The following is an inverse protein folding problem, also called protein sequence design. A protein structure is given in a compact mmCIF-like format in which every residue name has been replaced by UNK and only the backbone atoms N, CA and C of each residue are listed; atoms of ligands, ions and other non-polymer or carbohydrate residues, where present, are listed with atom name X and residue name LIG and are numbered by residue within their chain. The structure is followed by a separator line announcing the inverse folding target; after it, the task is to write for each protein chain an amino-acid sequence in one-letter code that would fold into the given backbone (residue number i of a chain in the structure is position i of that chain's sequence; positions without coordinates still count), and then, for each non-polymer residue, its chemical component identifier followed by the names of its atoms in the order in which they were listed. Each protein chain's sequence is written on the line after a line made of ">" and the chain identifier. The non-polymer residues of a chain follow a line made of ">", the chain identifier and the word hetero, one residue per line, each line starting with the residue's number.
data_IF_372285929520
#
_entry.id   IF_372285929520
#
_cell.length_a   1.000
_cell.length_b   1.000
_cell.length_c   1.000
_cell.angle_alpha   90.00
_cell.angle_beta   90.00
_cell.angle_gamma   90.00
#
_symmetry.space_group_name_H-M   'P 1'
#
loop_
_entity.id
_entity.type
_entity.pdbx_description
1 polymer ?
#
# COMPACT_ATOMS: atom_id res chain seq x y z
N UNK A 1 72.22 -53.00 5.15
CA UNK A 1 73.25 -52.73 3.89
C UNK A 1 72.19 -51.89 2.82
N UNK A 2 72.21 -50.69 2.58
CA UNK A 2 71.57 -50.28 1.58
C UNK A 2 71.51 -48.38 1.93
N UNK A 3 72.44 -47.92 1.20
CA UNK A 3 72.96 -46.36 1.14
C UNK A 3 71.18 -45.85 0.37
N UNK A 4 70.70 -44.66 0.79
CA UNK A 4 69.81 -44.18 0.03
C UNK A 4 69.93 -42.79 -0.04
N UNK A 5 70.79 -42.07 -1.43
CA UNK A 5 70.82 -40.87 -1.80
C UNK A 5 69.81 -39.94 -1.62
N UNK A 6 69.70 -38.72 -0.68
CA UNK A 6 68.85 -37.82 -0.87
C UNK A 6 69.53 -36.88 -1.97
N UNK A 7 68.34 -36.41 -2.97
CA UNK A 7 68.66 -35.72 -4.24
C UNK A 7 67.32 -34.16 -3.77
N UNK A 8 67.95 -33.46 -3.13
CA UNK A 8 67.84 -32.09 -3.09
C UNK A 8 67.31 -31.55 -4.33
N UNK A 9 66.05 -31.02 -4.94
CA UNK A 9 65.69 -30.41 -6.04
C UNK A 9 65.41 -29.40 -5.31
N UNK A 10 65.98 -28.13 -6.33
CA UNK A 10 65.33 -26.74 -6.05
C UNK A 10 64.06 -26.34 -6.68
N UNK A 11 63.25 -25.82 -6.34
CA UNK A 11 62.03 -25.34 -6.96
C UNK A 11 62.78 -23.91 -7.21
N UNK A 12 62.52 -23.30 -8.22
CA UNK A 12 63.06 -22.20 -8.71
C UNK A 12 61.41 -21.15 -8.79
N UNK A 13 61.07 -20.51 -7.46
CA UNK A 13 60.25 -19.70 -8.10
C UNK A 13 60.13 -18.72 -8.99
N UNK A 14 58.76 -18.93 -9.96
CA UNK A 14 58.56 -17.74 -10.99
C UNK A 14 58.56 -16.22 -10.11
N UNK A 15 58.46 -15.30 -11.17
CA UNK A 15 58.43 -13.73 -10.84
C UNK A 15 57.59 -13.50 -10.59
N UNK A 16 56.91 -12.99 -9.22
CA UNK A 16 55.38 -12.22 -9.31
C UNK A 16 55.68 -11.13 -10.46
N UNK A 17 54.75 -11.24 -11.56
CA UNK A 17 54.34 -9.76 -12.02
C UNK A 17 53.43 -9.04 -11.19
N UNK A 18 54.15 -8.05 -11.40
CA UNK A 18 53.62 -6.83 -10.14
C UNK A 18 51.97 -6.41 -11.09
N UNK A 19 50.73 -6.69 -10.00
CA UNK A 19 49.30 -6.33 -10.37
C UNK A 19 49.33 -5.16 -10.30
N UNK A 20 49.16 -4.54 -11.84
CA UNK A 20 49.12 -2.77 -11.36
C UNK A 20 47.85 -2.57 -10.99
N UNK A 21 47.63 -1.74 -10.09
CA UNK A 21 46.29 -1.93 -9.40
C UNK A 21 45.09 -0.74 -10.24
N UNK A 22 44.66 -1.08 -10.66
CA UNK A 22 43.36 0.03 -11.90
C UNK A 22 43.23 0.81 -10.74
N UNK A 23 43.11 1.82 -10.88
CA UNK A 23 42.76 3.18 -10.42
C UNK A 23 40.98 3.15 -9.68
N UNK A 24 40.95 2.99 -8.92
CA UNK A 24 39.67 2.83 -8.37
C UNK A 24 38.53 3.91 -9.10
N UNK A 25 37.39 3.81 -9.48
CA UNK A 25 36.67 4.82 -10.03
C UNK A 25 36.01 6.04 -9.22
N UNK A 26 35.89 6.82 -9.70
CA UNK A 26 35.51 8.10 -8.50
C UNK A 26 34.36 7.75 -7.99
N UNK A 27 34.06 8.36 -6.93
CA UNK A 27 32.91 7.83 -5.60
C UNK A 27 32.10 9.03 -5.85
N UNK A 28 30.95 8.78 -6.53
CA UNK A 28 29.69 8.95 -6.66
C UNK A 28 29.47 10.27 -5.85
N UNK A 29 29.10 11.44 -5.68
CA UNK A 29 29.06 12.82 -4.76
C UNK A 29 27.81 11.75 -3.75
N UNK A 30 27.61 11.69 -2.39
CA UNK A 30 26.50 11.62 -1.76
C UNK A 30 25.37 12.69 -1.92
N UNK A 31 24.26 11.85 -2.44
CA UNK A 31 22.80 12.35 -2.26
C UNK A 31 22.69 13.01 -1.06
N UNK A 32 22.18 14.54 -1.56
CA UNK A 32 21.74 14.98 -0.72
C UNK A 32 20.66 14.74 0.39
N UNK A 33 20.91 14.72 1.90
CA UNK A 33 19.73 14.50 2.78
C UNK A 33 18.30 14.21 2.43
N UNK A 34 17.78 13.83 2.74
CA UNK A 34 16.07 13.75 3.07
C UNK A 34 15.57 15.10 3.38
N UNK A 35 14.86 15.58 3.22
CA UNK A 35 14.12 16.91 3.83
C UNK A 35 13.76 16.08 5.19
N UNK A 36 13.38 17.07 6.28
CA UNK A 36 13.33 16.70 7.58
C UNK A 36 11.73 16.63 7.76
N UNK A 37 11.24 15.78 7.96
CA UNK A 37 10.09 15.39 8.23
C UNK A 37 9.19 17.04 8.90
N UNK A 38 8.13 17.40 7.95
CA UNK A 38 7.34 18.13 8.40
C UNK A 38 7.14 18.31 10.46
N UNK A 39 7.03 19.44 11.21
CA UNK A 39 7.02 19.64 12.53
C UNK A 39 5.77 20.33 12.78
N UNK A 40 4.73 19.74 13.27
CA UNK A 40 3.31 19.57 12.83
C UNK A 40 2.37 18.85 12.95
N UNK A 41 0.70 19.30 12.97
CA UNK A 41 -0.15 18.68 12.20
C UNK A 41 -0.19 18.72 10.99
N UNK A 42 -0.34 17.60 10.40
CA UNK A 42 -0.57 17.37 8.32
C UNK A 42 -1.98 17.10 8.70
N UNK A 43 -2.61 17.92 7.72
CA UNK A 43 -4.32 17.40 6.74
C UNK A 43 -3.52 15.88 5.87
N UNK A 44 -3.77 14.81 6.15
CA UNK A 44 -3.67 14.22 5.23
C UNK A 44 -4.58 13.72 3.95
N UNK A 45 -6.00 13.95 4.62
CA UNK A 45 -7.33 14.30 3.58
C UNK A 45 -8.48 14.63 4.45
N UNK A 46 -9.01 15.76 4.19
CA UNK A 46 -10.59 16.34 3.71
C UNK A 46 -11.61 15.57 2.87
N UNK A 47 -12.85 15.34 3.15
CA UNK A 47 -14.13 14.81 2.56
C UNK A 47 -15.43 15.57 3.09
N UNK A 48 -16.55 15.76 2.37
CA UNK A 48 -17.79 16.22 2.55
C UNK A 48 -18.17 14.38 2.28
N UNK A 49 -19.14 14.52 3.60
CA UNK A 49 -20.14 13.27 3.85
C UNK A 49 -21.20 14.19 3.55
N UNK A 50 -22.31 13.94 2.17
CA UNK A 50 -23.65 14.44 2.27
C UNK A 50 -24.98 13.67 2.55
N UNK A 51 -24.65 12.42 3.72
CA UNK A 51 -25.29 11.65 4.31
C UNK A 51 -25.47 11.97 5.47
N UNK A 52 -26.43 10.90 6.07
CA UNK A 52 -26.45 10.99 7.91
C UNK A 52 -25.26 10.28 7.73
N UNK A 53 -24.25 10.09 8.73
CA UNK A 53 -23.50 9.12 9.44
C UNK A 53 -23.68 8.86 10.81
N UNK A 54 -23.95 7.25 11.25
CA UNK A 54 -24.22 6.92 12.48
C UNK A 54 -22.91 5.94 12.33
N UNK A 55 -22.20 5.93 13.30
CA UNK A 55 -21.00 5.08 13.74
C UNK A 55 -21.55 4.80 15.42
N UNK A 56 -21.23 3.44 15.59
CA UNK A 56 -21.75 2.78 16.94
C UNK A 56 -20.66 1.23 17.15
N UNK A 57 -20.15 1.20 18.30
CA UNK A 57 -19.75 0.10 18.87
C UNK A 57 -19.97 -0.62 19.93
N UNK A 58 -20.83 -1.42 19.91
CA UNK A 58 -21.21 -1.69 21.23
C UNK A 58 -20.11 -3.19 22.08
N UNK A 59 -18.47 -2.94 22.08
CA UNK A 59 -17.55 -3.05 22.61
C UNK A 59 -16.11 -2.80 21.88
N UNK A 60 -15.12 -3.43 22.60
CA UNK A 60 -13.74 -2.66 22.07
C UNK A 60 -13.67 -3.21 19.96
N UNK A 61 -13.16 -2.50 20.08
CA UNK A 61 -13.13 -1.92 17.91
C UNK A 61 -11.96 -1.85 17.74
N UNK A 62 -11.68 -2.25 16.37
CA UNK A 62 -10.02 -1.66 15.59
C UNK A 62 -10.42 -0.61 14.66
N UNK A 63 -9.82 0.04 14.72
CA UNK A 63 -9.70 1.74 13.80
C UNK A 63 -8.18 1.51 13.05
N UNK A 64 -8.55 1.10 11.78
CA UNK A 64 -7.81 1.62 11.11
C UNK A 64 -7.76 2.60 9.62
N UNK A 65 -6.57 3.17 9.26
CA UNK A 65 -6.84 4.24 7.94
C UNK A 65 -5.87 3.60 6.85
N UNK A 66 -6.17 3.67 5.73
CA UNK A 66 -5.70 2.72 4.64
C UNK A 66 -5.54 3.99 3.82
N UNK A 67 -4.72 3.28 2.46
CA UNK A 67 -4.65 4.15 0.98
C UNK A 67 -4.80 3.10 -0.09
N UNK A 68 -6.41 3.16 -0.55
CA UNK A 68 -6.57 2.53 -1.94
C UNK A 68 -6.24 3.35 -3.00
N UNK A 69 -5.41 2.68 -3.78
CA UNK A 69 -5.87 3.01 -5.45
C UNK A 69 -6.60 2.24 -6.30
N UNK A 70 -7.37 2.57 -7.08
CA UNK A 70 -7.95 2.13 -8.12
C UNK A 70 -8.03 2.51 -9.30
N UNK A 71 -6.73 1.42 -10.34
CA UNK A 71 -6.50 2.39 -11.74
C UNK A 71 -8.11 2.41 -12.17
N UNK A 72 -7.66 3.18 -13.40
CA UNK A 72 -8.91 3.28 -14.46
C UNK A 72 -9.45 1.54 -14.69
N UNK A 73 -10.88 1.12 -14.54
CA UNK A 73 -11.32 0.62 -15.15
C UNK A 73 -11.37 -0.30 -13.75
N UNK A 74 -10.45 -0.38 -12.43
CA UNK A 74 -10.55 -1.43 -11.63
C UNK A 74 -11.63 -1.13 -10.47
N UNK A 75 -12.06 -2.61 -10.17
CA UNK A 75 -13.02 -2.47 -8.93
C UNK A 75 -13.08 -2.96 -8.25
N UNK A 76 -13.40 -3.08 -7.03
CA UNK A 76 -13.51 -4.06 -5.65
C UNK A 76 -14.26 -5.16 -6.25
N UNK A 77 -14.41 -6.62 -5.58
CA UNK A 77 -15.68 -7.56 -5.14
C UNK A 77 -16.34 -6.59 -4.55
N UNK A 78 -17.99 -7.68 -4.86
CA UNK A 78 -18.84 -6.91 -3.88
C UNK A 78 -18.75 -7.44 -2.24
N UNK A 79 -18.50 -7.04 -1.82
CA UNK A 79 -18.05 -7.32 -0.11
C UNK A 79 -18.95 -6.17 0.98
N UNK A 80 -18.71 -6.69 2.14
CA UNK A 80 -19.40 -5.86 3.56
C UNK A 80 -18.08 -5.87 3.91
N UNK A 81 -18.10 -4.67 5.32
CA UNK A 81 -17.25 -5.26 6.47
C UNK A 81 -17.80 -5.51 7.86
N UNK A 82 -17.28 -5.75 8.61
CA UNK A 82 -17.96 -6.26 10.22
C UNK A 82 -17.63 -5.64 10.95
N UNK A 83 -18.67 -3.96 10.45
CA UNK A 83 -18.28 -2.62 10.95
C UNK A 83 -18.38 -1.49 10.08
N UNK A 84 -18.29 -0.31 10.30
CA UNK A 84 -17.90 1.01 9.17
C UNK A 84 -16.82 1.02 8.78
N UNK A 85 -17.60 1.82 7.41
CA UNK A 85 -16.14 2.41 6.57
C UNK A 85 -16.51 3.38 6.47
N UNK A 86 -15.47 4.56 5.83
CA UNK A 86 -15.51 6.34 5.83
C UNK A 86 -14.63 6.34 4.58
N UNK A 87 -14.42 6.52 3.45
CA UNK A 87 -13.99 6.36 2.53
C UNK A 87 -13.48 7.74 1.61
N UNK A 88 -12.75 8.46 1.95
CA UNK A 88 -12.51 10.17 1.26
C UNK A 88 -11.82 9.68 -0.15
N UNK A 89 -12.35 10.60 -1.35
CA UNK A 89 -11.92 10.18 -2.72
C UNK A 89 -10.91 11.63 -2.46
N UNK A 90 -8.93 11.47 -2.19
CA UNK A 90 -8.66 12.10 -1.95
C UNK A 90 -7.78 12.88 -3.45
N UNK A 91 -8.33 11.91 -4.71
CA UNK A 91 -7.89 12.15 -6.25
C UNK A 91 -9.04 11.12 -7.04
N UNK A 92 -8.93 11.64 -8.09
CA UNK A 92 -9.75 11.07 -9.47
C UNK A 92 -10.95 11.23 -9.14
N UNK A 93 -12.08 10.02 -9.35
CA UNK A 93 -13.61 10.07 -9.19
C UNK A 93 -13.86 8.06 -9.11
N UNK A 94 -14.76 7.75 -7.99
CA UNK A 94 -15.36 6.50 -7.78
C UNK A 94 -16.73 6.39 -8.26
N UNK A 95 -17.45 5.15 -8.55
CA UNK A 95 -18.59 4.96 -8.64
C UNK A 95 -18.79 4.25 -7.35
N UNK A 96 -20.29 3.92 -6.81
CA UNK A 96 -20.44 3.39 -5.76
C UNK A 96 -21.75 2.67 -6.35
N UNK A 97 -21.84 1.20 -5.89
CA UNK A 97 -23.43 0.78 -5.60
C UNK A 97 -23.14 -0.03 -4.84
N UNK A 98 -24.39 0.11 -4.17
CA UNK A 98 -24.84 -0.11 -2.30
C UNK A 98 -25.91 -1.40 -3.05
N UNK A 99 -26.20 -2.25 -2.30
CA UNK A 99 -27.19 -3.50 -1.97
C UNK A 99 -28.68 -2.64 -1.63
N UNK A 100 -29.73 -2.91 -2.32
CA UNK A 100 -30.71 -1.96 -2.31
C UNK A 100 -31.02 -0.98 -2.82
N UNK A 101 -29.72 -0.37 -3.33
CA UNK A 101 -29.65 1.06 -4.39
C UNK A 101 -28.50 0.80 -5.20
N UNK A 102 -29.32 0.02 -6.39
CA UNK A 102 -28.59 -0.21 -7.50
C UNK A 102 -28.36 0.54 -8.49
N UNK A 103 -28.55 2.05 -8.62
CA UNK A 103 -28.23 3.66 -9.29
C UNK A 103 -27.36 3.75 -8.52
N UNK A 104 -25.78 3.66 -9.46
CA UNK A 104 -24.58 4.01 -9.59
C UNK A 104 -24.73 5.33 -8.74
N UNK A 105 -23.57 5.53 -8.03
CA UNK A 105 -23.59 7.14 -6.84
C UNK A 105 -22.32 7.33 -7.68
N UNK A 106 -21.92 8.70 -7.78
CA UNK A 106 -20.53 9.06 -8.27
C UNK A 106 -19.66 9.72 -7.04
N UNK A 107 -18.71 9.97 -6.76
CA UNK A 107 -17.90 10.32 -5.66
C UNK A 107 -16.75 11.16 -6.54
N UNK A 108 -16.69 12.22 -6.14
CA UNK A 108 -15.24 13.06 -6.70
C UNK A 108 -14.48 13.42 -5.63
N UNK A 109 -13.27 14.07 -6.43
CA UNK A 109 -12.15 13.98 -5.23
C UNK A 109 -13.08 15.75 -4.23
N UNK A 110 -12.72 15.28 -2.91
CA UNK A 110 -13.42 16.23 -1.71
C UNK A 110 -14.81 15.97 -1.18
N UNK A 111 -15.32 14.26 -1.74
CA UNK A 111 -16.49 13.79 -1.42
C UNK A 111 -15.94 12.78 -0.05
N UNK A 112 -17.00 12.35 0.34
CA UNK A 112 -16.11 10.98 0.88
C UNK A 112 -18.21 10.18 1.28
N UNK A 113 -17.14 9.06 1.06
CA UNK A 113 -18.89 8.01 1.44
C UNK A 113 -18.59 7.26 2.40
N UNK A 114 -19.81 6.82 3.08
CA UNK A 114 -19.87 5.81 4.24
C UNK A 114 -20.73 4.72 3.89
N UNK A 115 -19.91 3.76 4.36
CA UNK A 115 -21.22 2.63 4.68
C UNK A 115 -20.84 1.72 6.04
N UNK A 116 -22.12 1.77 6.57
CA UNK A 116 -23.03 1.25 7.35
C UNK A 116 -22.28 -0.37 7.39
N UNK A 117 -22.10 -0.43 9.04
CA UNK A 117 -21.71 -2.40 9.11
C UNK A 117 -23.11 -3.16 8.37
N UNK A 118 -21.77 -3.73 8.41
CA UNK A 118 -22.48 -5.36 6.95
C UNK A 118 -22.98 -4.90 5.71
N UNK A 119 -23.04 -3.67 5.61
CA UNK A 119 -23.52 -2.92 4.05
C UNK A 119 -22.72 -3.50 2.75
N UNK A 120 -23.44 -4.57 1.99
CA UNK A 120 -22.89 -5.05 0.63
C UNK A 120 -22.65 -3.63 -0.49
N UNK A 121 -21.42 -3.87 -0.84
CA UNK A 121 -21.12 -2.87 -2.00
C UNK A 121 -19.89 -2.87 -2.56
N UNK A 122 -19.75 -2.28 -3.64
CA UNK A 122 -18.92 -2.43 -4.49
C UNK A 122 -18.30 -0.68 -4.79
N UNK A 123 -16.97 -0.60 -4.58
CA UNK A 123 -16.37 0.21 -5.30
C UNK A 123 -15.48 0.20 -7.09
N UNK A 124 -15.77 1.47 -8.08
CA UNK A 124 -14.80 1.37 -8.98
C UNK A 124 -14.59 2.43 -9.29
N UNK A 125 -13.15 2.36 -10.59
CA UNK A 125 -13.02 3.87 -11.02
C UNK A 125 -13.60 3.75 -12.77
N UNK A 126 -14.15 4.08 -12.91
CA UNK A 126 -15.03 4.66 -14.28
C UNK A 126 -14.33 5.67 -15.07
N UNK A 127 -12.78 6.25 -14.62
CA UNK A 127 -12.74 7.45 -14.79
C UNK A 127 -11.65 7.18 -15.79
N UNK A 128 -11.05 8.13 -15.89
CA UNK A 128 -9.38 7.89 -17.05
C UNK A 128 -8.36 7.97 -16.33
N UNK A 129 -8.55 8.66 -14.95
CA UNK A 129 -7.04 8.75 -14.67
C UNK A 129 -7.16 7.96 -12.87
N UNK A 130 -5.95 7.68 -11.99
CA UNK A 130 -5.90 6.85 -11.10
C UNK A 130 -6.93 7.14 -10.39
N UNK A 131 -7.61 6.70 -9.12
CA UNK A 131 -8.43 7.23 -7.73
C UNK A 131 -7.46 7.02 -6.90
N UNK A 132 -7.61 8.05 -6.03
CA UNK A 132 -6.79 7.52 -4.58
C UNK A 132 -7.98 8.10 -3.51
N UNK A 133 -8.00 6.95 -2.67
CA UNK A 133 -8.72 6.93 -1.17
C UNK A 133 -7.75 6.66 -0.05
N UNK A 134 -8.95 7.55 0.93
CA UNK A 134 -8.16 7.36 2.52
C UNK A 134 -9.19 6.76 2.99
N UNK A 135 -9.16 5.99 3.38
CA UNK A 135 -10.01 4.67 4.16
C UNK A 135 -10.07 4.79 4.95
N UNK A 136 -11.28 4.97 6.09
CA UNK A 136 -11.00 4.43 7.58
C UNK A 136 -12.23 3.40 7.69
N UNK A 137 -11.65 2.57 8.46
CA UNK A 137 -12.52 1.36 8.71
C UNK A 137 -12.12 1.47 10.55
N UNK A 138 -13.87 1.07 11.36
CA UNK A 138 -14.20 0.93 12.65
C UNK A 138 -14.43 -0.72 12.54
N UNK A 139 -13.89 -1.67 13.12
CA UNK A 139 -14.24 -3.05 12.93
C UNK A 139 -14.25 -3.85 14.14
N UNK A 140 -14.91 -5.09 13.80
CA UNK A 140 -14.56 -5.58 15.13
C UNK A 140 -13.37 -6.40 15.31
N UNK A 141 -12.80 -6.53 16.28
CA UNK A 141 -11.10 -6.75 16.74
C UNK A 141 -10.76 -8.22 16.40
N UNK A 142 -9.69 -8.51 15.63
CA UNK A 142 -9.02 -10.28 15.14
C UNK A 142 -10.47 -10.37 13.91
N UNK A 143 -11.34 -9.61 13.45
CA UNK A 143 -12.35 -10.46 11.97
C UNK A 143 -11.48 -9.88 11.32
N UNK A 144 -11.85 -10.56 10.21
CA UNK A 144 -11.29 -10.16 8.47
C UNK A 144 -11.50 -8.81 8.51
N UNK A 145 -10.97 -8.04 7.73
CA UNK A 145 -11.53 -6.44 7.48
C UNK A 145 -12.72 -6.13 6.28
N UNK A 146 -12.76 -7.60 5.64
CA UNK A 146 -14.10 -7.61 4.34
C UNK A 146 -14.23 -9.04 3.71
N UNK A 147 -15.41 -9.56 3.80
CA UNK A 147 -16.04 -11.03 3.22
C UNK A 147 -16.69 -10.23 1.90
N UNK A 148 -16.15 -11.35 0.91
CA UNK A 148 -17.29 -11.31 -0.37
C UNK A 148 -18.37 -11.39 -0.50
N UNK A 149 -19.49 -10.74 -1.12
CA UNK A 149 -20.98 -11.00 -1.04
C UNK A 149 -21.17 -11.45 -2.43
N UNK A 150 -22.67 -12.40 -2.89
CA UNK A 150 -22.70 -12.39 -4.08
C UNK A 150 -23.10 -11.12 -4.33
N UNK A 151 -22.94 -10.26 -5.69
CA UNK A 151 -23.98 -9.68 -6.36
C UNK A 151 -24.78 -9.00 -5.91
N UNK A 152 -25.02 -7.75 -5.57
CA UNK A 152 -26.52 -7.38 -4.97
C UNK A 152 -27.21 -6.77 -5.89
N UNK A 153 -26.45 -6.27 -7.31
CA UNK A 153 -27.42 -5.45 -8.45
C UNK A 153 -26.37 -6.21 -9.37
#
# INVERSE_FOLDING_TARGET
>A
MGLAALLLAGCAQPGQLGSSAEPAPPSLPAPPPAPAPPTGPVLVATGRVNERVTMRTTGPAAYSVRTVVLQPGEATEWHRHPGTELSIVQSGQVTVLREHHCDPTRYSRGEAVFFADGQPHLIRNDGAVPADLVVTYLLDPGAPDESDVPPAC
#
